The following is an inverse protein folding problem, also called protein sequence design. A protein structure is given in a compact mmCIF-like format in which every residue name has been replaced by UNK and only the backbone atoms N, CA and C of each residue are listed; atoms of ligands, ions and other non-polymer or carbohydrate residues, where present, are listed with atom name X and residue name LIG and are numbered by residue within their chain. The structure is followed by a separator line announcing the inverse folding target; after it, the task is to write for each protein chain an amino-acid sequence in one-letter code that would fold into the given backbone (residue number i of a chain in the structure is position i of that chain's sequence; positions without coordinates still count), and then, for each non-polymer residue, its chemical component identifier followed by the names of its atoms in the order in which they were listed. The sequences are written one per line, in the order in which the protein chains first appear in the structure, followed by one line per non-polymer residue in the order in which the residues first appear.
data_IF_780333566797
#
_entry.id   IF_780333566797
#
_cell.length_a   1.000
_cell.length_b   1.000
_cell.length_c   1.000
_cell.angle_alpha   90.00
_cell.angle_beta   90.00
_cell.angle_gamma   90.00
#
_symmetry.space_group_name_H-M   'P 1'
#
loop_
_entity.id
_entity.type
_entity.pdbx_description
1 polymer ?
#
# COMPACT_ATOMS: atom_id res chain seq x y z
N UNK A 1 3.70 26.34 24.56
CA UNK A 1 4.88 25.18 24.94
C UNK A 1 3.96 23.90 24.42
N UNK A 2 4.45 23.40 23.65
CA UNK A 2 3.91 22.23 23.43
C UNK A 2 4.24 20.69 23.92
N UNK A 3 3.13 20.45 24.55
CA UNK A 3 3.67 19.32 25.52
C UNK A 3 3.19 17.95 24.23
N UNK A 4 4.84 17.47 24.65
CA UNK A 4 4.68 16.26 24.12
C UNK A 4 4.34 15.26 24.48
N UNK A 5 3.54 14.89 23.69
CA UNK A 5 2.92 13.00 24.10
C UNK A 5 3.77 12.31 23.71
N UNK A 6 3.91 10.80 25.14
CA UNK A 6 4.10 10.19 24.60
C UNK A 6 3.89 8.66 24.21
N UNK A 7 4.29 8.45 23.20
CA UNK A 7 3.82 7.81 22.39
C UNK A 7 4.54 5.92 22.43
N UNK A 8 3.50 5.38 22.70
CA UNK A 8 3.75 3.69 22.55
C UNK A 8 4.52 2.97 21.78
N UNK A 9 5.69 2.52 22.26
CA UNK A 9 6.35 2.02 20.99
C UNK A 9 5.55 0.22 20.82
N UNK A 10 4.77 0.21 20.25
CA UNK A 10 3.92 -0.68 19.06
C UNK A 10 4.66 -1.92 19.18
N UNK A 11 5.89 -2.00 18.95
CA UNK A 11 6.88 -3.40 17.92
C UNK A 11 6.93 -3.46 16.66
N UNK A 12 7.08 -4.10 15.96
CA UNK A 12 7.03 -4.59 14.53
C UNK A 12 5.61 -4.07 14.13
N UNK A 13 5.81 -3.37 12.58
CA UNK A 13 4.96 -2.75 12.16
C UNK A 13 4.02 -4.12 10.91
N UNK A 14 3.16 -4.35 11.58
CA UNK A 14 2.76 -5.78 10.69
C UNK A 14 1.68 -5.23 9.75
N UNK A 15 0.69 -3.75 10.35
CA UNK A 15 -0.45 -3.44 9.27
C UNK A 15 -0.57 -2.23 9.64
N UNK A 16 -0.62 -1.61 8.31
CA UNK A 16 -0.81 -0.12 8.36
C UNK A 16 -1.31 0.08 7.22
N UNK A 17 -2.54 1.42 7.28
CA UNK A 17 -3.93 1.68 6.55
C UNK A 17 -4.70 0.75 6.26
N UNK A 18 -4.57 -0.25 6.32
CA UNK A 18 -5.09 -1.68 5.30
C UNK A 18 -4.11 -2.59 4.79
N UNK A 19 -2.91 -2.45 4.78
CA UNK A 19 -1.56 -2.99 3.98
C UNK A 19 -1.03 -3.65 4.96
N UNK A 20 -0.80 -4.71 4.50
CA UNK A 20 0.24 -5.87 5.08
C UNK A 20 1.67 -5.39 5.12
N UNK A 21 2.97 -5.51 6.30
CA UNK A 21 3.94 -4.58 6.72
C UNK A 21 4.74 -5.76 6.70
N UNK A 22 5.85 -6.32 5.71
CA UNK A 22 6.79 -7.36 6.35
C UNK A 22 8.21 -6.87 5.85
N UNK A 23 8.79 -6.54 7.47
CA UNK A 23 10.04 -5.82 8.22
C UNK A 23 11.29 -7.41 7.83
N UNK A 24 12.27 -7.09 7.14
CA UNK A 24 13.23 -8.01 6.82
C UNK A 24 14.30 -6.95 7.02
N UNK A 25 16.00 -8.08 7.21
CA UNK A 25 17.06 -7.21 7.58
C UNK A 25 17.64 -6.41 6.59
N UNK A 26 16.80 -6.99 4.78
CA UNK A 26 17.27 -6.38 3.96
C UNK A 26 15.88 -5.01 3.22
N UNK A 27 15.06 -4.81 4.27
CA UNK A 27 14.46 -3.40 3.83
C UNK A 27 12.67 -3.80 4.34
N UNK A 28 11.74 -3.07 3.72
CA UNK A 28 10.08 -3.46 4.04
C UNK A 28 9.69 -3.71 2.63
N UNK A 29 8.45 -4.61 2.86
CA UNK A 29 7.50 -5.64 1.88
C UNK A 29 6.39 -5.13 2.00
N UNK A 30 5.47 -4.13 1.68
CA UNK A 30 4.26 -3.80 1.61
C UNK A 30 3.52 -4.61 0.73
N UNK A 31 2.26 -5.05 0.91
CA UNK A 31 1.42 -6.20 0.19
C UNK A 31 0.00 -5.81 0.68
N UNK A 32 -0.94 -6.30 -0.17
CA UNK A 32 -2.14 -5.85 -0.27
C UNK A 32 -3.05 -7.10 -0.35
N UNK A 33 -2.61 -8.37 0.00
CA UNK A 33 -2.66 -9.68 -0.53
C UNK A 33 -4.41 -9.74 0.11
N UNK A 34 -4.48 -9.19 1.52
CA UNK A 34 -5.93 -9.10 1.95
C UNK A 34 -7.39 -8.81 1.04
N UNK A 35 -7.16 -7.02 0.84
CA UNK A 35 -7.60 -7.02 -0.42
C UNK A 35 -7.79 -7.36 -1.62
N UNK A 36 -6.91 -8.11 -2.29
CA UNK A 36 -6.99 -8.76 -3.59
C UNK A 36 -7.84 -10.37 -3.47
N UNK A 37 -7.68 -10.65 -2.52
CA UNK A 37 -8.86 -11.77 -2.39
C UNK A 37 -10.02 -11.22 -1.67
N UNK A 38 -10.36 -10.44 -0.85
CA UNK A 38 -11.63 -9.90 -0.70
C UNK A 38 -12.06 -9.38 -1.93
N UNK A 39 -11.22 -8.65 -3.22
CA UNK A 39 -11.94 -8.54 -4.09
C UNK A 39 -12.10 -9.53 -4.78
N UNK A 40 -11.73 -10.42 -5.23
CA UNK A 40 -11.92 -11.83 -6.09
C UNK A 40 -13.11 -12.52 -5.45
N UNK A 41 -12.86 -12.16 -4.41
CA UNK A 41 -14.35 -12.90 -3.46
C UNK A 41 -15.73 -12.51 -3.74
N UNK A 42 -15.50 -11.07 -3.74
CA UNK A 42 -16.74 -10.25 -4.11
C UNK A 42 -17.34 -10.17 -5.94
N UNK A 43 -16.26 -10.49 -6.37
CA UNK A 43 -16.51 -10.44 -7.86
C UNK A 43 -16.94 -12.27 -8.11
N UNK A 44 -16.80 -13.01 -7.40
CA UNK A 44 -16.77 -14.69 -7.62
C UNK A 44 -15.57 -15.02 -8.66
N UNK A 45 -14.36 -14.32 -8.39
CA UNK A 45 -13.44 -14.66 -9.12
C UNK A 45 -12.70 -15.68 -8.46
N UNK A 46 -12.79 -15.74 -7.53
CA UNK A 46 -12.13 -16.82 -6.22
C UNK A 46 -11.13 -17.82 -7.29
N UNK A 47 -11.95 -18.96 -7.85
CA UNK A 47 -11.62 -20.00 -8.58
C UNK A 47 -11.15 -20.07 -10.55
N UNK A 48 -11.63 -18.38 -10.76
CA UNK A 48 -10.96 -18.23 -12.24
C UNK A 48 -9.91 -18.91 -12.21
N UNK A 49 -9.15 -19.44 -13.37
CA UNK A 49 -7.72 -19.55 -14.29
C UNK A 49 -7.15 -18.41 -13.76
N UNK A 50 -5.46 -18.39 -13.19
CA UNK A 50 -4.55 -17.19 -12.97
C UNK A 50 -4.83 -16.69 -14.26
N UNK A 51 -4.35 -15.71 -15.05
CA UNK A 51 -3.95 -14.52 -16.13
C UNK A 51 -2.04 -14.62 -15.83
N UNK A 52 -1.32 -14.67 -16.51
CA UNK A 52 0.12 -14.25 -16.77
C UNK A 52 0.33 -12.74 -16.03
N UNK A 53 -0.76 -11.95 -16.98
CA UNK A 53 -0.60 -10.70 -17.00
C UNK A 53 -1.71 -10.10 -16.45
N UNK A 54 -1.83 -9.67 -15.07
CA UNK A 54 -2.98 -9.55 -14.11
C UNK A 54 -3.48 -7.95 -14.44
N UNK A 55 -2.22 -7.43 -14.84
CA UNK A 55 -2.67 -5.71 -15.06
C UNK A 55 -2.37 -5.47 -17.19
N UNK A 56 -3.26 -4.27 -17.32
CA UNK A 56 -2.94 -4.45 -18.91
C UNK A 56 -1.18 -3.88 -18.83
N UNK A 57 -0.35 -4.06 -19.74
CA UNK A 57 0.55 -3.53 -19.75
C UNK A 57 0.91 -2.38 -20.34
N UNK A 58 -0.25 -1.84 -21.15
CA UNK A 58 -0.28 -0.45 -21.68
C UNK A 58 -1.11 0.99 -21.00
N UNK A 59 -1.62 0.49 -19.85
CA UNK A 59 -1.92 0.57 -18.99
C UNK A 59 -1.07 1.73 -17.83
N UNK A 60 -0.07 2.95 -18.02
CA UNK A 60 0.77 3.47 -17.82
C UNK A 60 0.15 4.02 -16.42
N UNK A 61 0.14 3.69 -14.94
CA UNK A 61 0.19 4.66 -13.98
C UNK A 61 0.32 6.06 -14.14
N UNK A 62 -0.65 6.90 -14.44
CA UNK A 62 -0.48 8.66 -14.65
C UNK A 62 0.09 8.93 -12.97
N UNK A 63 0.74 9.82 -12.66
CA UNK A 63 0.40 10.67 -11.64
C UNK A 63 -0.79 11.88 -12.36
N UNK A 64 -1.79 11.52 -11.67
CA UNK A 64 -3.55 12.42 -11.70
C UNK A 64 -3.20 14.14 -10.93
N UNK A 65 -1.98 13.52 -10.17
CA UNK A 65 -1.57 15.05 -9.49
C UNK A 65 -0.74 15.90 -10.28
N UNK A 66 -1.13 17.02 -10.65
CA UNK A 66 -0.99 18.72 -10.73
C UNK A 66 -0.78 18.82 -9.25
N UNK A 67 0.26 18.65 -8.29
CA UNK A 67 0.26 18.90 -7.03
C UNK A 67 1.26 19.89 -7.50
N UNK A 68 0.63 21.31 -7.49
CA UNK A 68 1.53 22.21 -8.29
C UNK A 68 3.45 21.34 -6.78
N UNK A 69 4.13 22.17 -7.35
CA UNK A 69 5.72 21.86 -6.58
C UNK A 69 4.91 23.23 -5.53
N UNK A 70 4.95 22.87 -4.15
CA UNK A 70 5.04 23.90 -3.30
C UNK A 70 6.76 24.18 -3.05
N UNK A 71 6.86 25.57 -4.05
CA UNK A 71 8.03 26.12 -4.07
C UNK A 71 8.70 26.31 -2.32
N UNK A 72 9.99 25.52 -1.91
CA UNK A 72 10.37 25.76 -0.92
C UNK A 72 11.39 27.15 -0.63
N UNK A 73 10.39 28.37 0.03
CA UNK A 73 10.86 28.97 0.04
C UNK A 73 11.94 29.46 1.07
N UNK A 74 12.78 29.55 1.48
CA UNK A 74 13.80 29.82 2.47
C UNK A 74 13.91 30.88 2.81
#
# INVERSE_FOLDING_TARGET
MMNKFEMPDLGLLHHFLGMGVIQKEGGIFIHQQKYAKTLLNKFGLKDCKPVSTPLVPTEKLKREDECELADEQT
#
